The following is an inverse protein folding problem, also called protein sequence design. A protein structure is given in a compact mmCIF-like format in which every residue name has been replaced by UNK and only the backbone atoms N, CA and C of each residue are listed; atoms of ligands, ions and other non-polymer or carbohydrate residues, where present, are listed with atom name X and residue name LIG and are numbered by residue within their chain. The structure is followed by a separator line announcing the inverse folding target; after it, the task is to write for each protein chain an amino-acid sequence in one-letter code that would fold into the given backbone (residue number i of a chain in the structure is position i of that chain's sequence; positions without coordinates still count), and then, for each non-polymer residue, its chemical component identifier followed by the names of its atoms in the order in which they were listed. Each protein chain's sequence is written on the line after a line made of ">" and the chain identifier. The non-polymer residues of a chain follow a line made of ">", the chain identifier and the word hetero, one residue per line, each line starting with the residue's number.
data_IF_700478665853
#
_entry.id   IF_700478665853
#
_cell.length_a   1.000
_cell.length_b   1.000
_cell.length_c   1.000
_cell.angle_alpha   90.00
_cell.angle_beta   90.00
_cell.angle_gamma   90.00
#
_symmetry.space_group_name_H-M   'P 1'
#
loop_
_entity.id
_entity.type
_entity.pdbx_description
1 polymer ?
#
# COMPACT_ATOMS: atom_id res chain seq x y z
N UNK A 1 -14.51 78.83 23.42
CA UNK A 1 -14.21 78.95 22.49
C UNK A 1 -12.82 77.11 22.81
N UNK A 2 -13.91 76.43 21.90
CA UNK A 2 -13.53 74.93 21.75
C UNK A 2 -11.52 74.52 22.52
N UNK A 3 -11.61 74.05 23.11
CA UNK A 3 -10.37 73.16 23.26
C UNK A 3 -10.33 71.88 22.24
N UNK A 4 -9.27 71.66 21.63
CA UNK A 4 -8.71 70.43 20.89
C UNK A 4 -8.63 68.96 21.69
N UNK A 5 -9.58 68.52 21.28
CA UNK A 5 -9.57 67.26 22.04
C UNK A 5 -9.10 65.99 21.08
N UNK A 6 -7.58 66.16 20.95
CA UNK A 6 -7.28 64.69 19.90
C UNK A 6 -7.11 63.78 20.94
N UNK A 7 -8.08 62.47 20.15
CA UNK A 7 -8.61 61.56 20.84
C UNK A 7 -6.86 60.78 20.42
N UNK A 8 -6.56 59.73 21.18
CA UNK A 8 -5.29 59.17 20.45
C UNK A 8 -5.42 58.03 19.91
N UNK A 9 -4.87 57.28 18.60
CA UNK A 9 -5.00 56.47 18.07
C UNK A 9 -4.84 55.05 18.48
N UNK A 10 -5.31 54.91 19.06
CA UNK A 10 -5.57 53.26 19.12
C UNK A 10 -6.90 52.22 19.39
N UNK A 11 -6.89 51.73 18.50
CA UNK A 11 -7.67 50.59 18.79
C UNK A 11 -6.68 49.74 17.36
N UNK A 12 -5.95 48.96 17.46
CA UNK A 12 -5.22 48.08 16.63
C UNK A 12 -6.22 46.93 16.09
N UNK A 13 -6.41 46.83 14.54
CA UNK A 13 -6.77 46.22 13.73
C UNK A 13 -5.80 45.08 14.25
N UNK A 14 -5.69 43.83 15.28
CA UNK A 14 -4.91 42.61 15.43
C UNK A 14 -5.90 41.75 14.40
N UNK A 15 -5.72 42.32 13.22
CA UNK A 15 -6.60 40.96 12.24
C UNK A 15 -4.90 40.00 12.22
N UNK A 16 -6.32 38.69 13.28
CA UNK A 16 -5.36 37.45 13.76
C UNK A 16 -3.79 36.97 12.93
N UNK A 17 -2.43 37.35 13.77
CA UNK A 17 -1.62 36.62 13.17
C UNK A 17 -1.80 35.49 13.61
N UNK A 18 -1.59 34.80 11.87
CA UNK A 18 -2.21 33.26 11.83
C UNK A 18 -0.53 32.61 12.14
N UNK A 19 -1.03 31.66 13.52
CA UNK A 19 0.32 31.38 13.58
C UNK A 19 0.30 29.79 12.84
N UNK A 20 1.74 30.41 11.63
CA UNK A 20 1.90 28.86 11.10
C UNK A 20 1.46 27.53 11.74
N UNK A 21 1.51 27.38 12.85
CA UNK A 21 1.80 25.94 13.52
C UNK A 21 -0.09 25.32 13.56
N UNK A 22 -0.96 26.49 14.06
CA UNK A 22 -2.33 26.38 13.87
C UNK A 22 -2.92 26.20 12.39
N UNK A 23 -2.07 26.77 11.60
CA UNK A 23 -2.84 26.57 10.39
C UNK A 23 -2.59 25.54 9.88
N UNK A 24 -1.10 24.74 10.31
CA UNK A 24 -0.35 23.25 9.60
C UNK A 24 -1.40 21.89 10.50
N UNK A 25 -1.64 21.98 11.53
CA UNK A 25 -2.64 21.12 12.67
C UNK A 25 -4.23 20.95 12.05
N UNK A 26 -4.41 22.58 11.64
CA UNK A 26 -6.00 22.32 10.67
C UNK A 26 -5.87 21.69 9.62
N UNK A 27 -5.23 21.77 8.46
CA UNK A 27 -4.73 21.71 7.59
C UNK A 27 -4.52 20.11 7.40
N UNK A 28 -4.10 19.38 8.39
CA UNK A 28 -4.20 18.06 8.73
C UNK A 28 -4.97 17.37 9.01
N UNK A 29 -5.88 17.75 10.13
CA UNK A 29 -7.53 17.41 10.33
C UNK A 29 -8.46 17.30 9.56
N UNK A 30 -8.36 18.64 8.44
CA UNK A 30 -9.32 18.80 7.07
C UNK A 30 -8.87 17.62 6.25
N UNK A 31 -7.67 17.15 6.03
CA UNK A 31 -7.32 16.26 5.06
C UNK A 31 -7.50 14.82 5.90
N UNK A 32 -7.18 14.42 7.09
CA UNK A 32 -7.68 13.58 7.76
C UNK A 32 -9.25 13.05 7.61
N UNK A 33 -10.38 13.95 7.80
CA UNK A 33 -11.57 14.20 7.86
C UNK A 33 -11.81 13.74 6.68
N UNK A 34 -11.39 14.54 5.45
CA UNK A 34 -11.91 14.20 3.78
C UNK A 34 -11.13 12.84 3.51
N UNK A 35 -10.22 12.25 4.30
CA UNK A 35 -9.80 10.96 3.86
C UNK A 35 -10.79 9.91 4.31
N UNK A 36 -11.44 10.04 5.41
CA UNK A 36 -12.47 9.20 6.13
C UNK A 36 -13.19 9.09 5.16
N UNK A 37 -13.73 10.36 4.74
CA UNK A 37 -15.27 10.33 4.00
C UNK A 37 -15.09 9.86 2.47
N UNK A 38 -13.60 10.15 1.75
CA UNK A 38 -13.74 9.60 0.46
C UNK A 38 -13.02 8.43 -0.29
N UNK A 39 -11.78 8.10 0.81
CA UNK A 39 -10.88 6.78 1.24
C UNK A 39 -9.75 7.15 -0.32
N UNK A 40 -9.96 8.67 -0.28
CA UNK A 40 -8.75 8.95 -1.67
C UNK A 40 -8.15 10.44 -1.47
N UNK A 41 -6.92 9.58 -1.69
CA UNK A 41 -5.29 11.07 -0.86
C UNK A 41 -5.78 12.11 -1.64
N UNK A 42 -5.81 11.87 -3.18
CA UNK A 42 -5.54 12.82 -3.90
C UNK A 42 -7.16 14.12 -4.18
N UNK A 43 -8.21 13.32 -3.55
CA UNK A 43 -9.39 14.13 -3.59
C UNK A 43 -9.53 14.79 -2.25
N UNK A 44 -8.95 14.08 -0.78
CA UNK A 44 -8.91 14.38 0.17
C UNK A 44 -7.54 15.76 0.56
N UNK A 45 -6.87 15.67 -0.19
CA UNK A 45 -5.77 16.94 -0.58
C UNK A 45 -6.39 18.12 -1.42
N UNK A 46 -7.41 17.70 -1.79
CA UNK A 46 -7.79 18.67 -2.74
C UNK A 46 -8.76 19.12 -2.02
N UNK A 47 -9.67 18.94 -0.92
CA UNK A 47 -10.95 19.34 -0.27
C UNK A 47 -10.21 20.11 1.24
N UNK A 48 -8.99 19.71 1.46
CA UNK A 48 -8.21 20.74 2.60
C UNK A 48 -7.51 21.55 2.04
N UNK A 49 -7.67 21.38 0.70
CA UNK A 49 -6.57 23.01 -0.02
C UNK A 49 -5.09 22.43 0.07
N UNK A 50 -4.66 21.18 -0.24
CA UNK A 50 -2.86 21.44 0.48
C UNK A 50 -2.58 20.14 -1.15
N UNK A 51 -1.36 20.10 -1.53
CA UNK A 51 -0.53 20.20 -2.39
C UNK A 51 -0.39 18.40 -2.42
N UNK A 52 -0.44 16.98 -2.53
CA UNK A 52 0.07 15.52 -2.56
C UNK A 52 1.28 15.62 -2.04
N UNK A 53 2.50 16.55 -1.78
CA UNK A 53 3.71 16.62 -1.88
C UNK A 53 3.69 17.29 -0.35
N UNK A 54 3.24 18.20 -0.08
CA UNK A 54 2.91 18.45 1.69
C UNK A 54 2.26 17.65 2.42
N UNK A 55 1.38 16.81 1.76
CA UNK A 55 0.60 15.68 2.39
C UNK A 55 1.78 14.28 2.63
N UNK A 56 2.61 13.88 1.97
CA UNK A 56 3.62 13.03 1.83
C UNK A 56 4.98 13.34 3.12
N UNK A 57 5.09 14.48 2.44
CA UNK A 57 5.75 15.07 3.41
C UNK A 57 5.68 15.21 4.91
N UNK A 58 4.37 15.71 5.20
CA UNK A 58 3.83 15.58 6.40
C UNK A 58 4.27 14.17 7.36
N UNK A 59 3.39 13.34 6.24
CA UNK A 59 3.67 11.74 6.94
C UNK A 59 5.12 11.03 7.02
N UNK A 60 6.26 11.93 6.19
CA UNK A 60 7.45 11.29 6.52
C UNK A 60 8.29 11.95 7.60
N UNK A 61 7.65 13.83 8.18
CA UNK A 61 8.17 14.56 9.13
C UNK A 61 7.08 14.12 10.18
N UNK A 62 6.11 13.57 10.61
CA UNK A 62 5.40 13.62 11.28
C UNK A 62 4.68 12.08 11.85
N UNK A 63 5.17 11.63 13.07
CA UNK A 63 4.01 9.52 13.36
C UNK A 63 2.95 10.34 13.63
N UNK A 64 2.49 10.98 13.99
CA UNK A 64 1.50 11.19 14.66
C UNK A 64 -0.04 11.60 13.50
N UNK A 65 0.71 12.24 12.57
CA UNK A 65 0.11 12.62 11.46
C UNK A 65 -0.25 11.29 10.51
N UNK A 66 0.68 10.13 10.60
CA UNK A 66 0.55 9.03 10.06
C UNK A 66 -0.66 8.16 10.63
N UNK A 67 -0.38 8.13 12.48
CA UNK A 67 -1.33 7.26 12.59
C UNK A 67 -2.77 7.99 12.44
N UNK A 68 -2.90 8.78 12.40
CA UNK A 68 -4.34 9.27 12.06
C UNK A 68 -4.86 9.37 10.55
N UNK A 69 -3.77 9.23 9.81
CA UNK A 69 -3.74 9.19 8.49
C UNK A 69 -4.91 7.59 8.50
N UNK A 70 -4.02 6.97 9.15
CA UNK A 70 -3.99 5.14 9.14
C UNK A 70 -5.90 4.55 9.67
N UNK A 71 -6.07 5.69 10.82
CA UNK A 71 -7.42 6.00 11.21
C UNK A 71 -8.40 6.14 10.50
N UNK A 72 -8.21 7.28 9.87
CA UNK A 72 -8.82 7.81 8.79
C UNK A 72 -9.42 6.89 7.55
N UNK A 73 -8.41 6.22 7.22
CA UNK A 73 -8.39 5.04 6.19
C UNK A 73 -9.01 3.87 6.44
N UNK A 74 -8.67 3.30 7.67
CA UNK A 74 -9.88 2.30 8.32
C UNK A 74 -11.35 2.70 8.66
N UNK A 75 -11.02 4.52 8.71
CA UNK A 75 -13.06 4.19 9.34
C UNK A 75 -13.66 4.30 8.07
N UNK A 76 -13.00 4.90 6.60
CA UNK A 76 -13.20 4.37 5.48
C UNK A 76 -13.85 2.88 5.05
N UNK A 77 -12.72 2.50 5.54
CA UNK A 77 -12.78 0.66 4.93
C UNK A 77 -13.99 0.32 6.23
N UNK A 78 -14.73 0.70 7.18
CA UNK A 78 -15.65 0.24 7.82
C UNK A 78 -16.82 0.93 7.22
N UNK A 79 -16.74 2.33 6.68
CA UNK A 79 -17.47 3.04 5.47
C UNK A 79 -17.87 1.59 4.59
N UNK A 80 -17.25 1.35 3.88
CA UNK A 80 -17.31 0.27 2.79
C UNK A 80 -17.88 -0.92 3.71
N UNK A 81 -17.31 -1.75 4.46
CA UNK A 81 -17.32 -2.73 4.60
C UNK A 81 -18.97 -3.43 5.17
N UNK A 82 -19.91 -1.88 5.75
CA UNK A 82 -20.89 -1.42 6.03
C UNK A 82 -21.88 -1.87 5.35
N UNK A 83 -21.62 -0.67 4.39
CA UNK A 83 -22.64 -0.73 2.84
C UNK A 83 -21.91 -1.92 1.78
N UNK A 84 -21.09 -2.61 1.74
CA UNK A 84 -21.10 -4.31 1.58
C UNK A 84 -22.25 -4.99 1.95
N UNK A 85 -22.23 -5.31 3.64
CA UNK A 85 -22.99 -5.88 4.27
C UNK A 85 -24.66 -5.02 3.64
N UNK A 86 -24.93 -4.05 4.13
CA UNK A 86 -26.14 -3.72 3.94
C UNK A 86 -26.31 -4.15 2.39
N UNK A 87 -25.43 -3.85 1.29
CA UNK A 87 -26.05 -4.65 -0.31
C UNK A 87 -25.94 -6.15 -0.57
N UNK A 88 -25.15 -6.99 0.51
CA UNK A 88 -24.90 -8.55 0.25
C UNK A 88 -26.30 -8.77 1.16
N UNK A 89 -26.63 -8.52 2.49
CA UNK A 89 -27.75 -9.44 3.36
C UNK A 89 -28.71 -8.29 3.19
N UNK A 90 -28.70 -7.52 3.54
CA UNK A 90 -30.02 -6.57 3.12
C UNK A 90 -30.81 -6.17 2.27
N UNK A 91 -30.02 -6.23 0.93
CA UNK A 91 -30.06 -6.01 0.21
C UNK A 91 -30.32 -4.35 -0.18
N UNK A 92 -30.96 -4.12 -2.09
CA UNK A 92 -31.42 -2.92 -2.27
C UNK A 92 -33.28 -3.16 -2.90
N UNK A 93 -34.01 -2.19 -2.54
CA UNK A 93 -35.16 -2.23 -3.16
C UNK A 93 -35.25 -1.63 -4.31
N UNK A 94 -35.46 -2.16 -5.34
CA UNK A 94 -35.31 -1.78 -6.34
C UNK A 94 -37.20 -2.04 -7.08
N UNK A 95 -37.30 -0.96 -7.84
CA UNK A 95 -38.60 -1.25 -8.79
C UNK A 95 -38.65 -1.95 -9.87
N UNK A 96 -39.52 -2.73 -10.12
CA UNK A 96 -40.03 -4.16 -10.73
C UNK A 96 -41.32 -4.06 -11.44
N UNK A 97 -41.48 -4.26 -12.57
CA UNK A 97 -42.95 -4.15 -14.17
C UNK A 97 -42.61 -3.17 -14.36
N UNK A 98 -41.82 -2.47 -15.70
CA UNK A 98 -41.34 -1.27 -15.89
C UNK A 98 -42.45 -1.58 -17.39
N UNK A 99 -43.47 -1.04 -17.30
CA UNK A 99 -44.29 -0.80 -18.50
C UNK A 99 -44.73 0.54 -19.30
N UNK A 100 -44.23 0.75 -20.45
CA UNK A 100 -44.37 1.98 -20.87
C UNK A 100 -43.31 3.13 -20.55
N UNK A 101 -42.54 2.72 -19.76
CA UNK A 101 -41.66 3.78 -18.73
C UNK A 101 -42.34 4.03 -17.20
N UNK A 102 -43.41 3.58 -16.76
CA UNK A 102 -43.85 3.84 -15.47
C UNK A 102 -43.25 2.24 -15.47
N UNK A 103 -42.99 2.10 -14.11
CA UNK A 103 -42.87 1.56 -13.11
C UNK A 103 -44.16 1.31 -12.32
N UNK A 104 -45.35 -0.69 -12.31
CA UNK A 104 -46.01 -0.62 -12.02
C UNK A 104 -46.03 -0.67 -9.95
N UNK A 105 -45.73 0.15 -9.46
CA UNK A 105 -45.99 0.31 -7.74
C UNK A 105 -45.35 -1.00 -7.44
N UNK A 106 -44.59 -1.69 -8.10
CA UNK A 106 -44.14 -2.89 -7.38
C UNK A 106 -42.06 -3.31 -7.37
N UNK A 107 -41.78 -3.57 -6.07
CA UNK A 107 -40.41 -3.58 -5.85
C UNK A 107 -40.15 -4.85 -5.22
N UNK A 108 -38.81 -5.07 -5.55
CA UNK A 108 -38.39 -5.96 -4.91
C UNK A 108 -36.94 -5.81 -4.31
N UNK A 109 -36.30 -6.84 -3.37
CA UNK A 109 -35.23 -6.54 -2.58
C UNK A 109 -34.15 -7.47 -3.47
N UNK A 110 -33.31 -6.93 -4.24
CA UNK A 110 -32.14 -7.79 -4.66
C UNK A 110 -30.53 -6.87 -3.75
N UNK A 111 -30.85 -8.56 -3.74
CA UNK A 111 -29.18 -8.58 -2.80
C UNK A 111 -28.24 -8.70 -3.57
N UNK A 112 -26.48 -8.64 -3.31
CA UNK A 112 -25.51 -9.10 -4.27
C UNK A 112 -24.55 -10.27 -3.98
N UNK A 113 -25.07 -11.28 -4.40
CA UNK A 113 -24.00 -12.48 -3.51
C UNK A 113 -22.75 -12.29 -4.04
N UNK A 114 -22.33 -11.49 -5.02
CA UNK A 114 -20.94 -11.00 -5.28
C UNK A 114 -19.93 -10.86 -4.05
N UNK A 115 -20.93 -9.56 -3.53
CA UNK A 115 -20.19 -9.25 -1.97
C UNK A 115 -20.58 -9.53 -0.51
N UNK A 116 -21.61 -10.93 -1.17
CA UNK A 116 -21.65 -11.28 0.43
C UNK A 116 -20.56 -13.04 0.32
N UNK A 117 -20.28 -13.08 -0.94
CA UNK A 117 -18.89 -14.01 -1.20
C UNK A 117 -17.80 -13.03 -1.16
N UNK A 118 -17.25 -12.03 -1.26
CA UNK A 118 -16.50 -11.56 -0.78
C UNK A 118 -16.43 -11.08 0.61
N UNK A 119 -17.47 -10.85 1.12
CA UNK A 119 -17.50 -10.66 2.65
C UNK A 119 -17.01 -11.94 3.45
N UNK A 120 -17.49 -13.05 3.09
CA UNK A 120 -17.60 -14.40 3.90
C UNK A 120 -16.60 -14.65 3.36
N UNK A 121 -15.36 -14.43 2.17
CA UNK A 121 -13.83 -14.79 2.38
C UNK A 121 -13.06 -13.81 2.72
N UNK A 122 -13.13 -12.58 3.23
CA UNK A 122 -12.34 -11.87 4.20
C UNK A 122 -13.16 -12.24 5.66
N UNK A 123 -13.91 -13.09 6.70
CA UNK A 123 -14.27 -13.48 7.75
C UNK A 123 -13.77 -14.59 7.88
N UNK A 124 -14.02 -15.73 6.93
CA UNK A 124 -14.05 -17.02 7.22
C UNK A 124 -12.96 -17.82 6.47
N UNK A 125 -12.02 -18.52 6.87
CA UNK A 125 -10.80 -18.64 6.33
C UNK A 125 -11.47 -19.67 5.36
N UNK A 126 -12.37 -21.07 5.53
CA UNK A 126 -12.43 -21.70 4.66
C UNK A 126 -13.24 -21.00 3.36
N UNK A 127 -13.53 -20.38 3.19
CA UNK A 127 -14.07 -19.97 2.22
C UNK A 127 -12.87 -18.51 1.00
N UNK A 128 -11.83 -18.75 1.96
CA UNK A 128 -10.76 -18.12 1.23
C UNK A 128 -9.95 -18.66 -0.02
N UNK A 129 -9.78 -17.92 -0.91
CA UNK A 129 -9.26 -18.38 -2.34
C UNK A 129 -7.87 -19.24 -1.44
N UNK A 130 -8.02 -20.61 -2.00
CA UNK A 130 -6.75 -21.76 -2.06
C UNK A 130 -5.73 -21.40 -3.20
N UNK A 131 -5.08 -20.82 -3.02
CA UNK A 131 -3.71 -20.75 -3.72
C UNK A 131 -3.20 -22.15 -4.22
N UNK A 132 -3.08 -22.92 -5.24
CA UNK A 132 -2.53 -23.58 -5.26
C UNK A 132 -1.10 -23.45 -6.14
N UNK A 133 -0.09 -23.89 -5.00
CA UNK A 133 1.64 -23.28 -5.29
C UNK A 133 2.06 -24.87 -6.00
N UNK A 134 1.15 -25.33 -6.48
CA UNK A 134 1.80 -26.37 -7.49
C UNK A 134 2.92 -26.14 -8.40
N UNK A 135 3.57 -24.77 -8.89
CA UNK A 135 4.28 -24.47 -9.97
C UNK A 135 5.14 -23.12 -9.08
N UNK A 136 5.52 -23.13 -7.98
CA UNK A 136 6.76 -22.35 -6.93
C UNK A 136 7.79 -23.09 -7.26
N UNK A 137 8.39 -22.80 -7.94
CA UNK A 137 9.68 -23.71 -7.70
C UNK A 137 10.49 -22.99 -6.68
N UNK A 138 10.75 -24.21 -5.99
CA UNK A 138 11.02 -23.73 -4.48
C UNK A 138 12.78 -23.63 -4.78
N UNK A 139 12.97 -22.63 -4.58
CA UNK A 139 14.52 -21.87 -4.89
C UNK A 139 15.15 -22.95 -3.70
N UNK A 140 14.57 -22.89 -2.55
CA UNK A 140 15.42 -23.43 -1.30
C UNK A 140 15.54 -25.16 -1.65
N UNK A 141 15.24 -25.72 -2.96
CA UNK A 141 15.40 -27.09 -3.18
C UNK A 141 16.59 -27.25 -3.95
N UNK A 142 16.99 -26.25 -4.80
CA UNK A 142 17.76 -26.14 -6.29
C UNK A 142 19.09 -26.41 -5.32
N UNK A 143 19.57 -26.90 -6.36
CA UNK A 143 21.31 -27.43 -6.38
C UNK A 143 22.36 -26.07 -6.81
N UNK A 144 22.05 -25.42 -6.59
CA UNK A 144 22.83 -24.09 -7.03
C UNK A 144 24.51 -24.24 -7.75
N UNK A 145 24.80 -25.04 -7.27
CA UNK A 145 26.65 -25.49 -7.77
C UNK A 145 26.03 -26.26 -9.21
N UNK A 146 25.03 -27.41 -9.17
CA UNK A 146 24.77 -27.89 -10.43
C UNK A 146 24.17 -27.34 -11.42
N UNK A 147 23.59 -26.31 -11.54
CA UNK A 147 23.64 -25.73 -12.20
C UNK A 147 24.74 -24.82 -13.52
N UNK A 148 24.31 -24.93 -15.02
CA UNK A 148 25.17 -24.48 -15.47
C UNK A 148 25.68 -22.85 -15.35
N UNK A 149 26.84 -22.55 -15.95
CA UNK A 149 27.24 -21.52 -15.00
C UNK A 149 26.73 -20.30 -16.04
N UNK A 150 26.12 -20.67 -17.65
CA UNK A 150 25.19 -19.73 -18.24
C UNK A 150 24.32 -19.30 -17.53
N UNK A 151 23.49 -20.02 -16.53
CA UNK A 151 22.47 -19.86 -16.15
C UNK A 151 22.97 -18.78 -14.88
N UNK A 152 23.87 -19.31 -13.90
CA UNK A 152 24.07 -18.63 -12.75
C UNK A 152 24.58 -17.44 -13.11
N UNK A 153 25.36 -17.04 -14.13
CA UNK A 153 25.56 -15.85 -14.83
C UNK A 153 24.57 -14.72 -14.89
N UNK A 154 23.59 -15.27 -15.26
CA UNK A 154 22.40 -14.63 -15.90
C UNK A 154 21.79 -13.58 -14.28
N UNK A 155 21.65 -14.80 -13.32
CA UNK A 155 21.66 -14.12 -12.65
C UNK A 155 21.76 -13.35 -11.47
N UNK A 156 23.35 -13.80 -11.65
CA UNK A 156 24.47 -12.89 -10.90
C UNK A 156 24.55 -11.55 -11.43
N UNK A 157 24.00 -11.30 -13.00
CA UNK A 157 24.14 -10.07 -13.79
C UNK A 157 22.49 -9.50 -13.24
N UNK A 158 21.86 -9.54 -12.09
CA UNK A 158 20.50 -9.08 -11.77
C UNK A 158 19.38 -9.75 -12.54
N UNK A 159 19.76 -10.39 -13.30
CA UNK A 159 18.12 -11.31 -13.69
C UNK A 159 17.77 -11.75 -12.89
N UNK A 160 16.56 -11.30 -13.08
CA UNK A 160 14.94 -12.33 -12.27
C UNK A 160 15.37 -13.89 -12.63
N UNK A 161 15.80 -14.14 -11.37
CA UNK A 161 16.03 -15.68 -10.81
C UNK A 161 14.97 -16.78 -11.62
N UNK A 162 13.86 -16.58 -10.97
CA UNK A 162 12.59 -17.17 -11.56
C UNK A 162 12.21 -17.37 -13.10
N UNK A 163 12.56 -16.25 -14.12
CA UNK A 163 12.54 -16.32 -14.94
C UNK A 163 13.95 -16.73 -15.72
N UNK A 164 14.59 -16.98 -15.63
CA UNK A 164 15.87 -17.75 -15.74
C UNK A 164 15.90 -19.21 -15.32
N UNK A 165 15.78 -19.52 -14.06
CA UNK A 165 14.82 -20.93 -14.05
C UNK A 165 13.78 -21.29 -15.23
N UNK A 166 12.89 -20.64 -15.33
CA UNK A 166 11.93 -21.26 -16.36
C UNK A 166 12.33 -21.59 -17.73
N UNK A 167 12.72 -20.45 -18.26
CA UNK A 167 13.35 -20.78 -19.83
C UNK A 167 14.44 -21.91 -19.50
N UNK A 168 15.07 -22.06 -18.97
CA UNK A 168 15.84 -23.18 -18.31
C UNK A 168 15.03 -24.33 -18.41
N UNK A 169 13.90 -24.46 -18.04
CA UNK A 169 13.01 -26.28 -18.34
C UNK A 169 12.38 -25.38 -19.30
N UNK A 170 12.06 -24.89 -19.44
CA UNK A 170 11.15 -24.51 -21.06
C UNK A 170 12.37 -24.98 -22.48
N UNK A 171 13.12 -24.79 -21.83
CA UNK A 171 14.30 -25.78 -23.16
C UNK A 171 14.96 -27.39 -22.92
N UNK A 172 13.59 -27.74 -22.24
CA UNK A 172 13.47 -29.19 -21.70
C UNK A 172 14.58 -30.00 -20.63
N UNK A 173 15.59 -28.76 -20.13
CA UNK A 173 16.30 -29.17 -19.07
C UNK A 173 15.33 -29.36 -17.60
N UNK A 174 16.09 -30.53 -17.10
CA UNK A 174 15.46 -30.62 -15.52
C UNK A 174 16.31 -29.81 -14.28
N UNK A 175 15.56 -28.98 -13.71
CA UNK A 175 16.55 -28.45 -12.85
C UNK A 175 17.24 -29.71 -11.44
N UNK A 176 18.51 -29.38 -11.27
CA UNK A 176 19.03 -30.15 -10.32
C UNK A 176 18.19 -29.62 -8.87
N UNK A 177 18.13 -30.82 -8.11
CA UNK A 177 17.46 -30.57 -6.96
C UNK A 177 17.61 -31.01 -5.55
N UNK A 178 18.27 -30.34 -4.21
CA UNK A 178 19.20 -31.12 -3.18
C UNK A 178 18.88 -32.22 -2.49
N UNK A 179 19.19 -33.35 -2.65
CA UNK A 179 18.88 -34.69 -2.03
C UNK A 179 17.57 -34.11 -0.90
N UNK A 180 16.50 -34.80 -0.80
CA UNK A 180 15.75 -34.28 0.47
C UNK A 180 16.44 -35.11 2.18
N UNK A 181 16.82 -34.08 2.91
CA UNK A 181 17.35 -33.94 3.98
C UNK A 181 18.72 -33.13 4.47
N UNK A 182 18.35 -32.55 5.19
CA UNK A 182 18.22 -31.33 6.05
C UNK A 182 19.75 -30.20 5.25
N UNK A 183 18.78 -29.04 6.10
CA UNK A 183 19.54 -27.68 5.36
C UNK A 183 21.01 -27.52 5.17
N UNK A 184 21.53 -27.77 4.19
CA UNK A 184 22.71 -27.18 3.83
C UNK A 184 22.99 -25.65 4.38
N UNK A 185 23.32 -25.07 5.01
CA UNK A 185 23.82 -23.99 5.40
C UNK A 185 25.04 -23.59 4.78
N UNK A 186 24.36 -22.92 3.81
CA UNK A 186 25.64 -22.19 2.74
C UNK A 186 25.28 -20.53 3.01
N UNK A 187 27.11 -21.13 3.81
CA UNK A 187 28.00 -19.36 4.11
C UNK A 187 27.68 -18.60 2.50
N UNK A 188 27.33 -17.36 2.89
CA UNK A 188 27.30 -16.12 1.82
C UNK A 188 28.73 -16.55 1.20
N UNK A 189 28.83 -16.33 -0.28
CA UNK A 189 29.88 -16.18 -1.28
C UNK A 189 30.78 -14.87 -0.10
N UNK A 190 32.37 -15.21 0.31
CA UNK A 190 33.00 -14.23 0.43
C UNK A 190 33.76 -13.17 -0.59
N UNK A 191 33.71 -12.18 -0.83
CA UNK A 191 34.09 -11.58 -2.11
C UNK A 191 35.37 -11.90 -2.19
N UNK A 192 36.20 -12.12 -3.42
CA UNK A 192 37.43 -12.49 -4.03
C UNK A 192 38.20 -11.24 -4.67
N UNK A 193 38.46 -9.86 -3.63
CA UNK A 193 39.44 -8.89 -4.31
C UNK A 193 39.99 -7.98 -3.05
N UNK A 194 41.17 -8.32 -2.79
CA UNK A 194 42.65 -7.95 -2.16
C UNK A 194 43.76 -8.47 -2.51
N UNK A 195 44.52 -7.74 -3.52
CA UNK A 195 45.82 -8.47 -3.99
C UNK A 195 46.61 -8.21 -3.11
N UNK A 196 47.52 -9.26 -2.84
CA UNK A 196 48.35 -8.95 -2.33
C UNK A 196 49.83 -8.23 -3.01
N UNK A 197 50.24 -7.25 -2.49
CA UNK A 197 51.33 -5.98 -2.87
C UNK A 197 52.59 -6.63 -2.66
N UNK A 198 53.76 -7.26 -4.11
CA UNK A 198 54.90 -7.44 -3.32
C UNK A 198 55.38 -6.44 -2.82
N UNK A 199 56.19 -6.17 -1.90
CA UNK A 199 57.58 -5.74 -1.65
C UNK A 199 58.63 -6.70 -1.02
N UNK A 200 59.31 -6.75 -1.53
CA UNK A 200 60.75 -6.89 -1.19
C UNK A 200 61.39 -6.70 -0.09
N UNK A 201 62.59 -7.56 0.08
CA UNK A 201 63.78 -6.60 0.70
C UNK A 201 63.59 -6.49 2.29
N UNK A 202 64.48 -7.47 2.98
CA UNK A 202 66.31 -7.30 3.84
C UNK A 202 65.96 -6.17 5.03
N UNK A 203 67.17 -7.15 5.53
CA UNK A 203 67.62 -6.21 6.15
C UNK A 203 67.65 -6.05 7.87
N UNK A 204 68.50 -6.79 8.53
CA UNK A 204 69.00 -7.04 10.22
C UNK A 204 68.07 -7.32 11.22
#
# INVERSE_FOLDING_TARGET
>A
MSFDEKEPPNEATHEAIRNPVEGKIQKMELVTDALAEVGTVSEACRRAGIARATYYRWLDDDPAFQAQVDEAQEAHNDAIRNEIERRAVEGVRKPVGFYKGEHGGTFVQEYSDTLLIFHAKARMPEYRDKVDVQQTIKLDRIDWDQLPNSVIDRIANRENAFAVLASYIDQGNELPLLPGGKRSLMTRPVDPGGEPSDNDGSHQ
#
